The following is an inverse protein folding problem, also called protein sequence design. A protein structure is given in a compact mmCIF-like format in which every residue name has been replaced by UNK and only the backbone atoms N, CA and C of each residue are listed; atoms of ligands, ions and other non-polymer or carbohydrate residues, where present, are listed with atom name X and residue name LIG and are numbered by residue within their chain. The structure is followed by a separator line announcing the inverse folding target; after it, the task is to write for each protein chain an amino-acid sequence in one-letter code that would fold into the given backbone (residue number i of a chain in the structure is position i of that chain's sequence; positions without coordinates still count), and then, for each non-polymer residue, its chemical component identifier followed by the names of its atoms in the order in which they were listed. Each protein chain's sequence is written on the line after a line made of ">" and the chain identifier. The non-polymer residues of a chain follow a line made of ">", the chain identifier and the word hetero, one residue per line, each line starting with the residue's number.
data_IF_650620720334
#
_entry.id   IF_650620720334
#
_cell.length_a   1.000
_cell.length_b   1.000
_cell.length_c   1.000
_cell.angle_alpha   90.00
_cell.angle_beta   90.00
_cell.angle_gamma   90.00
#
_symmetry.space_group_name_H-M   'P 1'
#
loop_
_entity.id
_entity.type
_entity.pdbx_description
1 polymer ?
#
# COMPACT_ATOMS: atom_id res chain seq x y z
N UNK A 1 -17.14 -13.30 9.47
CA UNK A 1 -16.70 -11.87 9.28
C UNK A 1 -15.82 -11.68 7.44
N UNK A 2 -14.83 -12.78 7.80
CA UNK A 2 -14.33 -13.15 6.22
C UNK A 2 -14.96 -13.58 5.35
N UNK A 3 -16.07 -14.45 4.95
CA UNK A 3 -16.98 -14.75 4.24
C UNK A 3 -17.70 -13.22 3.29
N UNK A 4 -17.95 -12.60 4.27
CA UNK A 4 -18.83 -11.04 3.63
C UNK A 4 -17.36 -10.11 3.11
N UNK A 5 -16.23 -9.99 3.43
CA UNK A 5 -15.26 -9.36 2.69
C UNK A 5 -14.72 -9.93 1.10
N UNK A 6 -14.78 -11.42 1.25
CA UNK A 6 -14.80 -12.02 0.18
C UNK A 6 -15.74 -11.89 -0.78
N UNK A 7 -16.93 -12.11 -0.61
CA UNK A 7 -18.28 -11.35 -1.42
C UNK A 7 -17.85 -10.27 -1.57
N UNK A 8 -17.97 -9.49 -1.22
CA UNK A 8 -17.77 -7.95 -1.65
C UNK A 8 -16.57 -7.89 -2.86
N UNK A 9 -15.11 -8.15 -2.76
CA UNK A 9 -14.19 -8.11 -3.53
C UNK A 9 -14.81 -8.55 -4.70
N UNK A 10 -15.99 -9.97 -4.82
CA UNK A 10 -15.86 -10.66 -5.99
C UNK A 10 -17.43 -10.23 -6.39
N UNK A 11 -18.27 -9.67 -5.83
CA UNK A 11 -19.59 -9.63 -5.99
C UNK A 11 -20.05 -7.56 -6.76
N UNK A 12 -18.80 -6.97 -6.08
CA UNK A 12 -19.06 -5.52 -6.41
C UNK A 12 -17.68 -4.81 -7.21
N UNK A 13 -16.53 -4.94 -7.00
CA UNK A 13 -15.62 -4.06 -7.59
C UNK A 13 -14.36 -4.92 -8.35
N UNK A 14 -14.91 -6.12 -8.16
CA UNK A 14 -13.99 -7.21 -9.56
C UNK A 14 -12.56 -7.07 -9.42
N UNK A 15 -12.19 -6.33 -8.41
CA UNK A 15 -10.61 -5.92 -8.39
C UNK A 15 -9.91 -6.64 -6.40
N UNK A 16 -9.58 -7.50 -6.36
CA UNK A 16 -9.14 -8.56 -5.19
C UNK A 16 -7.71 -7.28 -5.37
N UNK A 17 -7.46 -6.18 -4.54
CA UNK A 17 -5.78 -5.37 -4.29
C UNK A 17 -5.51 -6.24 -2.94
N UNK A 18 -4.59 -7.28 -3.02
CA UNK A 18 -3.66 -7.71 -2.05
C UNK A 18 -2.34 -6.99 -1.63
N UNK A 19 -2.00 -5.87 -2.51
CA UNK A 19 -1.30 -4.71 -1.54
C UNK A 19 -1.43 -3.69 -1.28
N UNK A 20 -2.73 -3.97 -0.32
CA UNK A 20 -3.08 -3.60 0.92
C UNK A 20 -2.77 -2.89 2.08
N UNK A 21 -2.41 -4.08 2.24
CA UNK A 21 -1.73 -4.14 3.53
C UNK A 21 -0.03 -3.17 3.50
N UNK A 22 0.21 -3.69 2.43
CA UNK A 22 1.99 -2.83 2.29
C UNK A 22 1.60 -1.22 1.73
N UNK A 23 0.06 -0.79 1.74
CA UNK A 23 0.03 0.59 1.74
C UNK A 23 -0.09 1.00 2.98
N UNK A 24 -0.29 0.34 3.98
CA UNK A 24 -0.49 0.47 5.52
C UNK A 24 0.97 0.77 6.02
N UNK A 25 1.73 -0.72 5.95
CA UNK A 25 3.14 -0.39 6.03
C UNK A 25 4.13 0.81 5.33
N UNK A 26 3.95 1.57 4.01
CA UNK A 26 4.38 2.17 3.68
C UNK A 26 4.06 3.75 4.49
N UNK A 27 2.44 3.79 4.95
CA UNK A 27 1.99 4.62 5.65
C UNK A 27 3.24 4.85 7.22
N UNK A 28 3.16 3.86 7.78
CA UNK A 28 3.44 3.88 9.21
C UNK A 28 5.19 4.01 9.26
N UNK A 29 5.67 3.47 8.18
CA UNK A 29 7.33 4.02 7.38
C UNK A 29 7.34 5.11 7.66
N UNK A 30 6.11 6.01 6.80
CA UNK A 30 6.62 7.55 6.25
C UNK A 30 6.03 8.03 7.70
N UNK A 31 5.50 7.90 8.90
CA UNK A 31 5.06 8.10 9.91
C UNK A 31 6.00 8.13 10.89
N UNK A 32 6.83 7.05 10.93
CA UNK A 32 7.97 6.74 11.99
C UNK A 32 9.08 7.33 11.39
N UNK A 33 9.53 7.61 10.13
CA UNK A 33 10.52 8.36 9.57
C UNK A 33 10.62 10.08 10.28
N UNK A 34 9.22 10.37 9.49
CA UNK A 34 8.83 11.74 10.08
C UNK A 34 8.87 11.74 11.48
N UNK A 35 8.66 11.43 12.26
CA UNK A 35 8.55 10.92 14.25
C UNK A 35 9.88 10.98 14.62
N UNK A 36 10.46 9.64 14.58
CA UNK A 36 11.28 9.41 14.81
C UNK A 36 12.40 9.35 14.33
N UNK A 37 13.01 10.41 13.03
CA UNK A 37 14.32 10.39 12.34
C UNK A 37 14.63 11.71 12.35
N UNK A 38 12.96 12.65 11.70
CA UNK A 38 12.95 14.14 11.78
C UNK A 38 12.92 14.82 12.79
N UNK A 39 12.24 13.99 13.79
CA UNK A 39 11.91 14.97 15.59
C UNK A 39 10.33 15.68 14.77
N UNK A 40 9.93 15.12 14.14
CA UNK A 40 8.68 16.48 13.89
C UNK A 40 7.67 16.16 14.57
N UNK A 41 6.71 17.06 15.01
CA UNK A 41 5.40 16.58 15.83
C UNK A 41 4.62 15.88 15.89
N UNK A 42 4.03 15.18 16.68
CA UNK A 42 3.35 14.19 16.12
C UNK A 42 2.22 14.46 15.25
N UNK A 43 1.31 15.57 15.22
CA UNK A 43 0.43 16.32 14.02
C UNK A 43 1.45 16.53 13.19
N UNK A 44 2.17 16.79 12.70
CA UNK A 44 2.68 17.35 11.74
C UNK A 44 3.57 16.15 11.25
N UNK A 45 3.94 14.87 11.92
CA UNK A 45 4.22 13.76 11.36
C UNK A 45 3.07 12.86 10.41
N UNK A 46 2.10 12.97 11.24
CA UNK A 46 1.09 12.34 10.92
C UNK A 46 0.07 13.00 9.26
N UNK A 47 0.47 14.46 9.53
CA UNK A 47 0.09 14.68 8.49
C UNK A 47 1.08 14.75 7.18
N UNK A 48 2.65 14.95 6.87
CA UNK A 48 3.25 14.65 6.43
C UNK A 48 2.99 12.90 5.71
N UNK A 49 2.93 11.69 6.63
CA UNK A 49 2.52 10.70 6.55
C UNK A 49 1.55 10.43 5.71
N UNK A 50 0.35 11.39 5.45
CA UNK A 50 -0.65 11.26 4.72
C UNK A 50 -0.31 11.83 3.51
N UNK A 51 0.27 13.45 3.32
CA UNK A 51 0.69 13.48 2.39
C UNK A 51 1.50 12.42 1.58
N UNK A 52 2.34 11.64 1.95
CA UNK A 52 3.11 11.01 1.20
C UNK A 52 2.27 9.82 0.60
N UNK A 53 1.40 9.28 1.71
CA UNK A 53 0.63 8.53 1.28
C UNK A 53 -0.74 8.61 0.20
N UNK A 54 -1.51 10.15 0.48
CA UNK A 54 -1.43 10.27 -1.09
C UNK A 54 -0.53 10.26 -2.13
N UNK A 55 0.29 10.84 -2.40
CA UNK A 55 0.94 10.45 -3.35
C UNK A 55 1.18 9.58 -4.04
N UNK A 56 1.70 8.19 -2.88
CA UNK A 56 1.83 7.45 -3.56
C UNK A 56 0.67 6.45 -3.95
N UNK A 57 -0.48 6.83 -3.12
CA UNK A 57 -1.63 6.52 -4.17
C UNK A 57 -2.53 7.34 -5.13
N UNK A 58 -1.84 7.98 -5.51
CA UNK A 58 -2.26 8.33 -6.92
C UNK A 58 -1.02 8.09 -8.01
N UNK A 59 0.01 7.49 -7.91
CA UNK A 59 0.95 6.89 -8.01
C UNK A 59 0.69 5.48 -8.75
N UNK A 60 0.34 5.06 -7.70
CA UNK A 60 -0.42 3.54 -7.49
C UNK A 60 -1.46 3.53 -8.82
N UNK A 61 -2.55 3.82 -8.55
CA UNK A 61 -3.65 4.35 -9.07
C UNK A 61 -3.23 4.54 -10.94
N UNK A 62 -2.37 5.93 -11.17
CA UNK A 62 -2.15 5.76 -12.33
C UNK A 62 -1.29 4.59 -13.08
N UNK A 63 -0.72 4.22 -12.18
CA UNK A 63 0.67 3.30 -13.09
C UNK A 63 -0.10 1.77 -13.21
N UNK A 64 -1.14 1.49 -12.79
CA UNK A 64 -1.08 -0.29 -11.88
C UNK A 64 -2.33 -0.18 -11.78
N UNK A 65 -2.99 0.53 -11.30
CA UNK A 65 -4.69 0.40 -11.00
C UNK A 65 -5.16 0.63 -13.07
N UNK A 66 -5.29 1.91 -12.85
CA UNK A 66 -5.03 2.02 -14.81
C UNK A 66 -4.55 1.14 -15.69
N UNK A 67 -4.08 0.79 -15.29
CA UNK A 67 -3.33 -0.44 -16.94
C UNK A 67 -4.09 -1.81 -16.54
N UNK A 68 -4.37 -1.95 -15.42
CA UNK A 68 -5.33 -3.61 -15.37
C UNK A 68 -7.02 -3.24 -15.09
N UNK A 69 -7.08 -2.43 -14.72
CA UNK A 69 -9.06 -2.08 -14.86
C UNK A 69 -9.67 -2.84 -15.81
N UNK A 70 -9.04 -2.87 -17.14
CA UNK A 70 -10.15 -3.28 -18.09
C UNK A 70 -9.41 -4.28 -18.42
N UNK A 71 -8.72 -5.54 -17.64
CA UNK A 71 -7.74 -6.66 -18.31
C UNK A 71 -9.00 -7.69 -17.34
N UNK A 72 -8.88 -8.81 -17.25
CA UNK A 72 -9.23 -9.98 -17.19
C UNK A 72 -8.53 -9.99 -15.29
N UNK A 73 -10.27 -10.80 -14.33
CA UNK A 73 -9.25 -10.99 -13.23
C UNK A 73 -8.18 -11.65 -12.85
N UNK A 74 -7.85 -12.49 -13.40
CA UNK A 74 -6.62 -13.06 -13.15
C UNK A 74 -5.32 -12.30 -13.33
N UNK A 75 -5.11 -11.25 -14.42
CA UNK A 75 -4.32 -10.11 -14.48
C UNK A 75 -4.30 -9.31 -13.24
N UNK A 76 -5.59 -8.80 -12.73
CA UNK A 76 -5.74 -7.81 -11.39
C UNK A 76 -4.95 -8.60 -10.52
N UNK A 77 -5.17 -9.61 -10.50
CA UNK A 77 -4.73 -10.79 -9.13
C UNK A 77 -3.28 -10.91 -8.72
N UNK A 78 -2.67 -11.29 -10.06
CA UNK A 78 -0.85 -11.16 -10.45
C UNK A 78 -0.45 -9.86 -10.40
N UNK A 79 -1.06 -8.79 -10.81
CA UNK A 79 -0.69 -7.57 -10.95
C UNK A 79 -0.28 -7.08 -9.33
N UNK A 80 -1.52 -6.90 -8.47
CA UNK A 80 -1.70 -6.65 -7.51
C UNK A 80 -0.94 -7.76 -6.12
N UNK A 81 -0.37 -8.97 -6.76
CA UNK A 81 0.52 -9.82 -5.97
C UNK A 81 1.69 -9.44 -5.86
N UNK A 82 2.33 -8.76 -7.56
CA UNK A 82 3.41 -8.54 -7.49
C UNK A 82 3.83 -7.18 -7.42
N UNK A 83 2.58 -6.51 -7.33
CA UNK A 83 2.97 -5.16 -6.35
C UNK A 83 2.99 -4.96 -5.01
N UNK A 84 2.34 -6.45 -4.43
CA UNK A 84 2.54 -6.62 -2.87
C UNK A 84 4.23 -6.76 -2.77
N UNK A 85 4.44 -7.90 -3.45
CA UNK A 85 6.21 -8.84 -3.27
C UNK A 85 7.07 -7.39 -3.61
N UNK A 86 6.73 -7.10 -4.51
CA UNK A 86 7.70 -5.51 -5.31
C UNK A 86 7.69 -4.31 -3.73
N UNK A 87 6.79 -3.88 -3.51
CA UNK A 87 6.54 -3.01 -2.26
C UNK A 87 7.09 -3.79 -1.33
N UNK A 88 6.99 -4.85 -0.40
CA UNK A 88 7.31 -5.61 0.55
C UNK A 88 8.99 -5.87 0.08
N UNK A 89 9.82 -6.13 -0.84
CA UNK A 89 11.01 -6.11 -0.88
C UNK A 89 11.83 -4.78 -0.83
N UNK A 90 11.42 -3.52 -1.66
CA UNK A 90 11.72 -2.62 -1.48
C UNK A 90 11.70 -1.86 -0.20
N UNK A 91 10.59 -1.89 0.62
CA UNK A 91 10.92 -1.79 2.27
C UNK A 91 11.57 -2.36 2.35
N UNK A 92 12.42 -3.48 2.82
CA UNK A 92 12.93 -4.76 3.10
C UNK A 92 14.47 -3.83 2.42
N UNK A 93 14.42 -3.22 1.07
CA UNK A 93 15.59 -2.51 0.61
C UNK A 93 16.57 -1.49 1.42
N UNK A 94 15.09 -0.50 1.33
CA UNK A 94 15.17 0.80 2.07
C UNK A 94 15.11 0.73 3.79
N UNK A 95 14.40 0.51 4.26
CA UNK A 95 14.29 0.18 5.97
C UNK A 95 15.23 -0.94 6.55
N UNK A 96 15.62 -1.57 5.70
CA UNK A 96 16.09 -3.34 6.38
C UNK A 96 15.02 -4.08 6.64
N UNK A 97 15.57 -5.47 6.87
CA UNK A 97 14.39 -6.42 7.26
C UNK A 97 14.18 -6.62 8.47
N UNK A 98 15.19 -5.65 9.30
CA UNK A 98 14.48 -5.99 10.50
C UNK A 98 13.00 -5.20 11.21
N UNK A 99 12.75 -5.68 11.90
CA UNK A 99 11.50 -5.12 12.45
C UNK A 99 11.72 -4.04 13.57
N UNK A 100 12.04 -2.97 13.10
CA UNK A 100 11.81 -2.03 14.44
C UNK A 100 10.71 -2.14 15.39
N UNK A 101 11.05 -2.32 16.30
CA UNK A 101 10.28 -2.62 17.85
C UNK A 101 10.24 -1.11 18.55
#
# INVERSE_FOLDING_TARGET
>A
MVATGLALMFGVVRLVNFAHGEFFMLGAYAFWFAFGVLGLPYALAVVLAGLAMAVAGVLYQQTIIRAILDRSWHVQLIATLATSIVLTNLAIIVFGAQAKE
#
